data_IF_040139000214
#
_entry.id   IF_040139000214
#
_cell.length_a   1.000
_cell.length_b   1.000
_cell.length_c   1.000
_cell.angle_alpha   90.00
_cell.angle_beta   90.00
_cell.angle_gamma   90.00
#
_symmetry.space_group_name_H-M   'P 1'
#
loop_
_entity.id
_entity.type
_entity.pdbx_description
1 polymer ?
#
# COMPACT_ATOMS: atom_id res chain seq x y z
N UNK A 1 -3.35 5.13 -3.97
CA UNK A 1 -3.28 6.80 -4.01
C UNK A 1 -3.23 8.12 -2.78
N UNK A 2 -2.40 9.26 -3.07
CA UNK A 2 -1.65 9.75 -2.47
C UNK A 2 -2.79 10.45 -1.43
N UNK A 3 -2.25 11.07 -0.15
CA UNK A 3 -3.42 12.37 0.66
C UNK A 3 -2.53 13.52 0.90
N UNK A 4 -3.15 14.22 1.08
CA UNK A 4 -1.89 15.37 1.53
C UNK A 4 -2.88 16.48 2.36
N UNK A 5 -2.31 15.90 3.58
CA UNK A 5 -2.78 16.87 4.95
C UNK A 5 -2.47 18.51 4.97
N UNK A 6 -3.63 19.42 4.57
CA UNK A 6 -2.50 20.69 4.79
C UNK A 6 -4.10 21.80 5.78
N UNK A 7 -3.79 22.75 6.25
CA UNK A 7 -4.22 23.48 7.14
C UNK A 7 -5.62 24.25 6.76
N UNK A 8 -6.90 24.13 7.82
CA UNK A 8 -7.92 24.92 7.37
C UNK A 8 -7.73 26.48 7.45
N UNK A 9 -8.33 27.60 6.46
CA UNK A 9 -7.80 29.00 6.50
C UNK A 9 -9.10 29.87 7.72
N UNK A 10 -8.51 29.68 8.48
CA UNK A 10 -8.80 31.07 9.61
C UNK A 10 -9.15 32.33 9.07
N UNK A 11 -10.22 32.84 8.94
CA UNK A 11 -9.88 34.57 8.07
C UNK A 11 -9.64 35.41 8.67
N UNK A 12 -8.63 35.53 9.91
CA UNK A 12 -7.73 35.99 9.84
C UNK A 12 -5.77 35.27 9.12
N UNK A 13 -5.76 36.39 8.43
CA UNK A 13 -4.14 35.97 7.98
C UNK A 13 -2.97 35.52 8.86
N UNK A 14 -2.95 34.36 9.20
CA UNK A 14 -1.85 33.61 9.88
C UNK A 14 -0.42 34.34 9.42
N UNK A 15 0.20 34.44 10.28
CA UNK A 15 1.63 34.67 9.44
C UNK A 15 2.49 33.57 8.45
N UNK A 16 2.77 33.90 7.61
CA UNK A 16 3.22 32.55 6.58
C UNK A 16 4.29 31.87 7.33
N UNK A 17 4.04 30.52 7.23
CA UNK A 17 4.64 29.96 8.09
C UNK A 17 6.24 30.01 7.46
N UNK A 18 7.51 29.76 8.08
CA UNK A 18 8.59 30.23 7.92
C UNK A 18 9.14 28.41 7.52
N UNK A 19 8.51 28.10 8.01
CA UNK A 19 9.06 26.30 7.29
C UNK A 19 8.04 25.56 7.48
N UNK A 20 8.25 24.73 6.43
CA UNK A 20 6.69 23.43 6.05
C UNK A 20 7.87 22.47 6.04
N UNK A 21 7.70 21.62 6.64
CA UNK A 21 7.96 19.74 6.61
C UNK A 21 6.95 18.86 6.38
N UNK A 22 7.88 18.41 5.25
CA UNK A 22 7.00 17.12 4.34
C UNK A 22 7.30 15.74 5.19
N UNK A 23 6.42 15.19 5.48
CA UNK A 23 6.48 14.10 6.47
C UNK A 23 5.87 12.55 4.82
N UNK A 24 6.78 11.99 4.95
CA UNK A 24 6.57 10.82 3.99
C UNK A 24 6.39 9.45 4.36
N UNK A 25 6.07 8.36 3.63
CA UNK A 25 6.52 6.69 3.87
C UNK A 25 5.69 6.46 5.37
N UNK A 26 4.82 7.31 6.31
CA UNK A 26 4.42 6.88 7.65
C UNK A 26 3.64 5.97 7.09
N UNK A 27 3.43 4.68 6.93
CA UNK A 27 2.75 3.46 7.27
C UNK A 27 2.10 3.51 8.62
N UNK A 28 2.45 3.57 9.96
CA UNK A 28 2.18 3.53 10.65
C UNK A 28 2.76 5.12 11.47
N UNK A 29 1.96 5.24 12.43
CA UNK A 29 2.04 6.41 13.62
C UNK A 29 1.44 5.82 14.71
N UNK A 30 2.27 6.32 16.12
CA UNK A 30 1.33 6.09 17.30
C UNK A 30 0.73 7.51 17.46
N UNK A 31 -0.18 7.20 18.63
CA UNK A 31 -0.48 8.34 19.21
C UNK A 31 0.50 9.51 19.70
N UNK A 32 1.59 9.09 20.82
CA UNK A 32 2.43 10.13 20.70
C UNK A 32 3.30 10.95 19.31
N UNK A 33 3.41 10.18 18.30
CA UNK A 33 3.96 10.83 17.17
C UNK A 33 2.97 11.93 16.47
N UNK A 34 1.65 11.56 16.50
CA UNK A 34 0.30 12.48 16.54
C UNK A 34 0.39 14.07 17.26
N UNK A 35 0.83 13.46 18.24
CA UNK A 35 0.41 14.48 19.59
C UNK A 35 1.95 15.48 19.31
N UNK A 36 2.66 15.22 19.29
CA UNK A 36 4.27 15.73 18.61
C UNK A 36 3.63 16.56 17.88
N UNK A 37 3.62 15.88 16.61
CA UNK A 37 3.20 16.95 15.05
C UNK A 37 2.57 17.81 15.59
N UNK A 38 0.97 17.52 16.08
CA UNK A 38 -0.35 18.58 16.55
C UNK A 38 0.86 19.67 17.34
N UNK A 39 1.21 19.64 18.54
CA UNK A 39 2.21 20.34 19.32
C UNK A 39 2.90 21.29 18.24
N UNK A 40 4.05 20.43 17.96
CA UNK A 40 4.93 21.26 17.07
C UNK A 40 4.27 22.40 15.86
N UNK A 41 3.18 22.27 15.28
CA UNK A 41 2.40 23.23 14.35
C UNK A 41 1.63 23.82 15.16
N UNK A 42 1.11 24.21 16.35
CA UNK A 42 0.40 24.54 17.14
C UNK A 42 1.27 25.57 18.18
N UNK A 43 2.59 25.29 18.12
CA UNK A 43 3.48 25.57 19.51
C UNK A 43 3.78 27.14 19.22
N UNK A 44 3.79 28.05 19.86
CA UNK A 44 4.60 29.71 19.92
C UNK A 44 5.49 29.33 20.74
N UNK A 45 5.88 28.25 21.05
CA UNK A 45 7.51 27.81 21.63
C UNK A 45 8.84 28.07 20.86
N UNK A 46 8.72 28.30 19.58
CA UNK A 46 9.80 28.25 18.73
C UNK A 46 9.65 30.15 17.71
N UNK A 47 9.24 31.05 18.90
CA UNK A 47 9.28 32.02 18.77
C UNK A 47 8.82 32.54 17.53
N UNK A 48 7.19 32.93 17.45
CA UNK A 48 6.55 33.12 16.18
C UNK A 48 6.67 32.63 15.10
N UNK A 49 7.92 31.85 14.94
CA UNK A 49 7.87 30.95 13.80
C UNK A 49 6.63 29.85 13.55
N UNK A 50 5.31 29.61 13.03
CA UNK A 50 4.58 28.71 12.91
C UNK A 50 5.02 28.00 11.83
N UNK A 51 5.53 26.36 12.46
CA UNK A 51 5.82 25.13 11.54
C UNK A 51 4.43 24.92 10.95
N UNK A 52 4.43 24.42 9.45
CA UNK A 52 3.25 23.91 8.73
C UNK A 52 3.78 22.62 8.47
N UNK A 53 2.98 21.33 8.89
CA UNK A 53 3.29 19.53 8.16
C UNK A 53 2.46 19.56 7.13
N UNK A 54 2.82 18.82 6.18
CA UNK A 54 2.29 18.26 4.96
C UNK A 54 2.44 16.97 5.17
N UNK A 55 1.71 16.34 5.20
CA UNK A 55 1.78 14.70 5.61
C UNK A 55 1.15 13.92 4.67
N UNK A 56 2.17 13.13 3.75
CA UNK A 56 1.28 12.11 2.84
C UNK A 56 1.58 10.90 3.33
N UNK A 57 0.06 10.59 3.24
CA UNK A 57 -0.54 9.16 3.96
C UNK A 57 -1.50 8.52 2.47
N UNK A 58 -0.60 7.25 2.40
CA UNK A 58 -1.45 6.24 1.42
C UNK A 58 -2.81 6.05 2.14
N UNK A 59 -3.80 6.13 1.25
CA UNK A 59 -5.06 5.72 1.62
C UNK A 59 -5.86 4.91 0.32
N UNK A 60 -5.96 3.77 0.14
CA UNK A 60 -6.19 2.67 -0.59
C UNK A 60 -8.20 2.78 -0.87
N UNK A 61 -8.87 3.58 -0.62
CA UNK A 61 -10.18 3.80 -0.01
C UNK A 61 -10.38 5.23 -0.61
N UNK A 62 -11.60 5.81 -1.62
CA UNK A 62 -11.65 6.85 -1.49
C UNK A 62 -13.02 7.52 -0.57
N UNK A 63 -13.40 5.94 -0.60
CA UNK A 63 -14.79 5.98 0.64
C UNK A 63 -14.51 6.12 2.03
N UNK A 64 -15.33 6.29 3.05
CA UNK A 64 -15.43 5.89 4.49
C UNK A 64 -15.13 4.75 4.58
N UNK A 65 -14.33 4.03 5.08
CA UNK A 65 -13.87 2.92 5.35
C UNK A 65 -12.97 2.32 6.75
N UNK A 66 -13.22 3.42 7.75
CA UNK A 66 -12.53 3.36 9.03
C UNK A 66 -13.49 2.21 10.05
N UNK A 67 -14.74 1.79 9.41
CA UNK A 67 -15.41 1.30 10.23
C UNK A 67 -15.45 -0.31 9.64
N UNK A 68 -14.39 -0.83 8.33
CA UNK A 68 -14.79 -1.86 7.56
C UNK A 68 -13.83 -2.86 8.48
N UNK A 69 -13.89 -4.00 9.83
CA UNK A 69 -13.20 -4.90 10.14
C UNK A 69 -13.41 -6.23 9.61
N UNK A 70 -12.09 -7.04 10.04
CA UNK A 70 -12.30 -8.55 9.74
C UNK A 70 -13.51 -8.93 9.80
N UNK A 71 -13.61 -9.85 9.47
CA UNK A 71 -14.61 -11.22 9.65
C UNK A 71 -14.21 -11.77 10.67
N UNK A 72 -15.39 -12.12 11.85
CA UNK A 72 -14.84 -12.83 12.91
C UNK A 72 -13.97 -13.86 12.94
N UNK A 73 -14.73 -14.38 12.20
CA UNK A 73 -14.58 -15.99 11.68
C UNK A 73 -13.86 -16.27 10.11
N UNK A 74 -13.15 -16.70 10.06
CA UNK A 74 -12.51 -17.56 8.59
C UNK A 74 -13.84 -18.10 7.74
N UNK A 75 -13.83 -17.42 6.49
CA UNK A 75 -15.20 -18.24 5.91
C UNK A 75 -14.99 -19.68 6.08
N UNK A 76 -15.96 -20.60 5.81
CA UNK A 76 -15.94 -22.18 5.40
C UNK A 76 -15.97 -22.06 4.05
N UNK A 77 -15.52 -23.26 3.46
CA UNK A 77 -15.34 -23.75 2.43
C UNK A 77 -17.05 -23.72 1.85
N UNK A 78 -18.15 -24.15 2.53
CA UNK A 78 -19.36 -23.90 2.66
C UNK A 78 -20.16 -22.60 2.88
N UNK A 79 -19.41 -21.82 2.97
CA UNK A 79 -20.07 -20.12 3.24
C UNK A 79 -19.38 -19.57 2.30
N UNK A 80 -17.86 -20.07 1.42
CA UNK A 80 -17.83 -19.12 0.04
C UNK A 80 -18.62 -19.51 -1.19
N UNK A 81 -18.92 -21.08 -0.97
CA UNK A 81 -19.95 -21.53 -2.25
C UNK A 81 -21.57 -21.21 -1.85
N UNK A 82 -21.83 -20.42 -0.74
CA UNK A 82 -23.24 -19.95 -0.50
C UNK A 82 -23.51 -18.61 -1.13
N UNK A 83 -24.69 -18.53 -1.83
CA UNK A 83 -25.60 -17.63 -2.91
C UNK A 83 -25.38 -16.21 -1.88
N UNK A 84 -25.57 -16.03 -0.79
CA UNK A 84 -25.74 -15.01 0.38
C UNK A 84 -24.70 -15.42 1.36
N UNK A 85 -23.69 -14.19 0.76
CA UNK A 85 -22.68 -14.03 1.82
C UNK A 85 -22.62 -13.22 3.05
N UNK A 86 -23.05 -13.88 4.16
CA UNK A 86 -22.86 -13.32 5.59
C UNK A 86 -23.06 -11.27 5.55
N UNK A 87 -23.44 -10.51 6.36
CA UNK A 87 -23.55 -9.25 5.39
C UNK A 87 -21.79 -8.54 6.04
N UNK A 88 -21.52 -9.01 6.79
CA UNK A 88 -19.94 -8.74 7.64
C UNK A 88 -18.97 -9.09 6.30
N UNK A 89 -19.24 -9.68 5.46
CA UNK A 89 -18.67 -10.34 4.17
C UNK A 89 -18.78 -9.63 2.96
N UNK A 90 -19.93 -8.65 2.97
CA UNK A 90 -20.07 -7.91 2.11
C UNK A 90 -18.96 -6.38 1.50
N UNK A 91 -18.12 -6.16 2.76
CA UNK A 91 -17.42 -5.35 2.86
C UNK A 91 -16.46 -5.43 1.34
N UNK A 92 -15.45 -5.09 1.29
CA UNK A 92 -14.10 -5.42 0.42
C UNK A 92 -13.37 -6.17 0.91
N UNK A 93 -12.95 -7.47 0.60
CA UNK A 93 -11.93 -8.68 1.30
C UNK A 93 -10.51 -8.07 1.44
N UNK A 94 -10.17 -7.05 0.77
CA UNK A 94 -8.75 -7.06 0.81
C UNK A 94 -8.64 -5.78 1.73
N UNK A 95 -9.76 -4.93 1.88
CA UNK A 95 -9.74 -3.54 3.10
C UNK A 95 -9.64 -4.30 4.79
N UNK A 96 -10.85 -5.67 4.44
CA UNK A 96 -11.11 -5.73 5.99
C UNK A 96 -10.27 -6.53 6.37
N UNK A 97 -8.93 -7.90 5.15
CA UNK A 97 -7.77 -8.60 6.10
C UNK A 97 -7.01 -7.30 6.11
N UNK A 98 -6.47 -6.85 5.20
CA UNK A 98 -5.34 -5.98 4.73
C UNK A 98 -4.92 -4.65 5.17
N UNK A 99 -6.32 -3.97 5.51
CA UNK A 99 -6.19 -3.00 5.35
C UNK A 99 -6.02 -2.05 7.42
N UNK A 100 -6.29 -3.16 8.26
CA UNK A 100 -6.03 -2.49 9.13
C UNK A 100 -4.96 -1.26 9.54
N UNK A 101 -3.60 -1.80 9.37
CA UNK A 101 -2.72 -0.67 9.56
C UNK A 101 -3.05 0.79 8.74
N UNK A 102 -3.15 0.47 7.75
CA UNK A 102 -4.04 2.43 7.42
C UNK A 102 -4.79 2.88 7.54
N UNK A 103 -5.86 1.73 7.69
CA UNK A 103 -7.43 2.43 8.69
C UNK A 103 -6.93 3.19 10.13
N UNK A 104 -5.69 2.14 10.68
CA UNK A 104 -5.59 3.16 12.02
C UNK A 104 -4.89 4.43 12.42
N UNK A 105 -3.89 4.35 11.17
CA UNK A 105 -3.36 5.41 10.58
C UNK A 105 -4.20 6.70 10.10
N UNK A 106 -4.68 6.12 9.18
CA UNK A 106 -6.01 7.77 8.79
C UNK A 106 -6.94 7.89 10.18
N UNK A 107 -7.65 6.65 10.58
CA UNK A 107 -8.46 7.35 12.08
C UNK A 107 -7.63 8.16 12.77
N UNK A 108 -6.21 7.74 13.06
CA UNK A 108 -5.18 8.52 13.94
C UNK A 108 -5.14 10.23 13.49
N UNK A 109 -4.88 9.86 11.88
CA UNK A 109 -4.98 11.66 11.30
C UNK A 109 -6.38 12.20 11.47
N UNK A 110 -7.61 11.83 11.15
CA UNK A 110 -8.66 12.22 11.70
C UNK A 110 -9.31 12.91 12.44
N UNK A 111 -8.62 12.41 13.58
CA UNK A 111 -8.42 13.14 14.87
C UNK A 111 -7.86 14.74 14.87
N UNK A 112 -6.93 14.99 13.89
CA UNK A 112 -6.54 16.36 13.79
C UNK A 112 -7.50 17.26 13.51
N UNK A 113 -8.22 18.27 14.14
CA UNK A 113 -9.34 18.57 13.69
C UNK A 113 -8.88 19.92 13.10
N UNK A 114 -7.20 20.64 12.60
CA UNK A 114 -7.27 21.74 12.29
C UNK A 114 -6.43 21.55 11.16
N UNK A 115 -6.88 20.70 10.44
CA UNK A 115 -6.33 20.72 8.89
C UNK A 115 -7.04 20.56 7.67
N UNK A 116 -6.54 20.85 6.79
CA UNK A 116 -7.10 20.93 5.26
C UNK A 116 -6.45 19.50 4.92
N UNK A 117 -7.63 18.94 3.88
CA UNK A 117 -7.62 17.65 3.27
C UNK A 117 -7.44 17.54 2.05
N UNK A 118 -6.83 17.10 1.31
CA UNK A 118 -6.49 17.15 -0.04
C UNK A 118 -6.49 15.55 -0.67
N UNK A 119 -7.57 15.14 -0.96
CA UNK A 119 -7.50 13.60 -1.78
C UNK A 119 -7.19 13.75 -3.21
N UNK A 120 -5.82 12.79 -3.26
CA UNK A 120 -5.55 12.81 -4.34
C UNK A 120 -6.13 11.27 -5.22
N UNK A 121 -6.73 11.22 -5.26
CA UNK A 121 -7.48 9.65 -6.00
C UNK A 121 -7.37 9.63 -7.71
N UNK A 122 -6.50 8.45 -7.93
CA UNK A 122 -6.98 8.31 -9.24
C UNK A 122 -7.36 6.87 -10.01
N UNK A 123 -8.61 6.82 -10.98
CA UNK A 123 -9.29 5.79 -11.43
C UNK A 123 -8.41 5.00 -12.05
N UNK A 124 -7.96 3.64 -12.10
CA UNK A 124 -7.53 2.83 -13.24
C UNK A 124 -7.84 2.74 -14.16
N UNK A 125 -7.17 3.31 -15.12
CA UNK A 125 -8.18 3.18 -16.60
C UNK A 125 -8.21 2.37 -17.34
N UNK A 126 -7.51 1.15 -16.72
CA UNK A 126 -7.64 -0.48 -17.87
C UNK A 126 -8.78 -1.24 -17.18
N UNK A 127 -9.11 -2.16 -18.20
CA UNK A 127 -9.73 -2.59 -18.33
C UNK A 127 -9.65 -4.16 -18.00
N UNK A 128 -8.15 -4.55 -17.04
CA UNK A 128 -7.98 -5.76 -16.60
C UNK A 128 -8.53 -6.12 -15.04
N UNK A 129 -8.10 -7.36 -15.24
CA UNK A 129 -8.57 -7.72 -13.81
C UNK A 129 -7.44 -7.14 -12.38
N UNK A 130 -6.60 -7.22 -12.46
CA UNK A 130 -5.79 -6.19 -11.71
C UNK A 130 -6.30 -4.71 -11.24
N UNK A 131 -7.09 -3.76 -12.26
CA UNK A 131 -7.57 -2.74 -12.41
C UNK A 131 -8.46 -3.33 -12.06
N UNK A 132 -9.95 -3.53 -11.97
CA UNK A 132 -11.40 -4.28 -11.47
C UNK A 132 -11.08 -4.49 -10.22
N UNK A 133 -9.98 -5.05 -9.95
CA UNK A 133 -9.74 -5.31 -7.99
C UNK A 133 -9.59 -4.08 -7.26
N UNK A 134 -8.32 -3.58 -8.17
CA UNK A 134 -8.16 -1.91 -7.61
C UNK A 134 -9.43 -0.67 -7.47
N UNK A 135 -10.12 -0.90 -8.43
CA UNK A 135 -11.62 -0.16 -8.24
C UNK A 135 -12.05 -0.40 -7.34
N UNK A 136 -12.22 -1.58 -7.14
CA UNK A 136 -13.20 -2.79 -5.95
C UNK A 136 -12.44 -1.72 -4.76
N UNK A 137 -11.54 -1.66 -4.12
CA UNK A 137 -10.69 -1.04 -3.10
C UNK A 137 -11.06 0.40 -3.23
N UNK A 138 -10.80 0.75 -4.33
CA UNK A 138 -10.56 2.28 -4.29
C UNK A 138 -12.67 2.62 -3.77
N UNK A 139 -13.56 2.21 -4.38
CA UNK A 139 -14.47 2.40 -4.02
C UNK A 139 -15.80 1.69 -2.88
N UNK A 140 -14.36 0.58 -2.51
CA UNK A 140 -14.76 -0.30 -1.04
C UNK A 140 -16.26 -1.54 -1.45
N UNK A 141 -15.88 -1.16 -3.13
CA UNK A 141 -16.80 -2.73 -3.32
C UNK A 141 -17.00 -3.96 -2.97
N UNK A 142 -17.27 -4.35 -3.07
CA UNK A 142 -18.27 -5.84 -2.49
C UNK A 142 -17.14 -7.00 -3.00
N UNK A 143 -17.84 -8.54 -3.20
CA UNK A 143 -16.81 -9.04 -4.02
C UNK A 143 -17.13 -9.37 -5.65
N UNK A 144 -15.90 -9.91 -6.40
CA UNK A 144 -16.20 -9.13 -8.26
C UNK A 144 -17.38 -10.33 -8.33
N UNK A 145 -18.03 -10.43 -9.53
CA UNK A 145 -19.01 -10.92 -9.69
C UNK A 145 -18.11 -11.80 -11.20
N UNK A 146 -18.59 -13.04 -11.67
CA UNK A 146 -17.44 -13.44 -12.54
C UNK A 146 -17.91 -12.93 -13.64
N UNK A 147 -19.23 -11.85 -13.76
CA UNK A 147 -19.29 -11.19 -15.31
C UNK A 147 -17.91 -10.20 -15.64
N UNK A 148 -17.76 -9.90 -14.24
CA UNK A 148 -16.84 -8.73 -14.26
C UNK A 148 -14.97 -9.58 -14.42
N UNK A 149 -14.51 -10.31 -14.52
CA UNK A 149 -13.64 -10.94 -14.77
C UNK A 149 -13.28 -11.02 -16.27
N UNK A 150 -12.26 -9.88 -16.79
CA UNK A 150 -11.90 -10.39 -17.92
C UNK A 150 -11.45 -11.87 -18.64
N UNK A 151 -11.49 -12.71 -19.45
CA UNK A 151 -11.11 -13.65 -20.17
C UNK A 151 -9.44 -13.62 -20.72
N UNK A 152 -8.92 -14.43 -20.10
CA UNK A 152 -7.46 -14.20 -20.54
C UNK A 152 -6.68 -12.85 -20.03
N UNK A 153 -6.98 -12.39 -19.03
CA UNK A 153 -5.92 -11.23 -19.04
C UNK A 153 -4.55 -12.10 -17.45
N UNK A 154 -3.47 -11.29 -17.28
CA UNK A 154 -2.76 -11.94 -16.93
C UNK A 154 -2.02 -10.74 -15.88
N UNK A 155 -2.97 -9.69 -15.91
CA UNK A 155 -2.45 -8.43 -14.95
C UNK A 155 -2.46 -9.15 -13.54
N UNK A 156 -3.12 -9.99 -12.92
CA UNK A 156 -3.13 -10.71 -11.91
C UNK A 156 -2.98 -12.33 -11.97
N UNK A 157 -1.50 -12.72 -12.07
CA UNK A 157 -1.66 -14.41 -11.31
C UNK A 157 -1.44 -14.57 -10.48
N UNK A 158 -1.71 -16.16 -9.86
CA UNK A 158 -1.25 -16.99 -8.44
C UNK A 158 -0.68 -17.72 -8.68
N UNK A 159 0.44 -17.95 -8.28
CA UNK A 159 1.32 -19.88 -8.86
C UNK A 159 1.63 -19.91 -7.46
N UNK A 160 2.06 -21.21 -7.42
CA UNK A 160 1.85 -21.88 -6.54
C UNK A 160 3.53 -22.67 -6.88
N UNK A 161 4.40 -22.82 -5.57
CA UNK A 161 5.67 -23.67 -5.89
C UNK A 161 5.66 -24.45 -4.69
N UNK A 162 6.87 -25.34 -4.98
CA UNK A 162 6.88 -26.65 -3.84
C UNK A 162 7.79 -26.32 -2.66
N UNK A 163 7.96 -25.59 -3.01
CA UNK A 163 9.27 -24.44 -1.96
C UNK A 163 9.51 -23.08 -2.14
N UNK A 164 10.19 -22.60 -1.09
CA UNK A 164 10.94 -20.73 -0.91
C UNK A 164 11.89 -20.93 -2.25
N UNK A 165 12.95 -21.87 -3.14
CA UNK A 165 13.53 -21.83 -3.74
C UNK A 165 12.57 -22.18 -5.36
N UNK A 166 11.84 -22.83 -4.92
CA UNK A 166 11.10 -22.92 -6.86
C UNK A 166 10.62 -21.47 -6.51
N UNK A 167 9.31 -21.21 -6.05
CA UNK A 167 9.17 -19.53 -5.74
C UNK A 167 10.02 -18.68 -6.25
N UNK A 168 11.34 -18.31 -6.27
CA UNK A 168 11.91 -17.16 -5.89
C UNK A 168 12.42 -17.75 -7.28
N UNK A 169 13.29 -18.86 -7.70
CA UNK A 169 13.16 -19.55 -9.32
C UNK A 169 11.97 -19.08 -10.39
N UNK A 170 11.37 -19.47 -9.79
CA UNK A 170 9.68 -19.18 -11.04
C UNK A 170 10.04 -17.93 -11.11
N UNK A 171 10.05 -16.72 -10.07
CA UNK A 171 9.59 -15.33 -10.08
C UNK A 171 10.49 -14.52 -11.17
N UNK A 172 12.25 -15.26 -10.53
CA UNK A 172 12.99 -14.73 -11.19
C UNK A 172 12.63 -14.82 -12.97
N UNK A 173 12.19 -15.95 -12.95
CA UNK A 173 12.69 -16.54 -14.93
C UNK A 173 11.34 -15.70 -15.30
N UNK A 174 10.10 -15.48 -14.69
CA UNK A 174 8.94 -14.40 -14.88
C UNK A 174 9.15 -12.97 -15.13
N UNK A 175 10.42 -12.36 -14.25
CA UNK A 175 11.25 -11.13 -14.59
C UNK A 175 11.79 -11.51 -15.59
N UNK A 176 12.85 -12.07 -15.90
CA UNK A 176 13.42 -11.86 -16.85
C UNK A 176 12.83 -12.47 -18.49
N UNK A 177 11.26 -12.95 -18.40
CA UNK A 177 10.69 -12.64 -19.38
C UNK A 177 10.34 -11.62 -19.88
N UNK A 178 9.78 -10.72 -19.17
CA UNK A 178 9.05 -9.52 -18.97
C UNK A 178 9.93 -8.34 -19.51
N UNK A 179 11.43 -8.35 -18.89
CA UNK A 179 12.52 -7.71 -19.27
C UNK A 179 12.52 -8.02 -20.64
N UNK A 180 12.47 -9.07 -21.10
CA UNK A 180 12.85 -9.37 -22.72
C UNK A 180 11.94 -9.21 -23.60
N UNK A 181 10.70 -9.37 -22.90
CA UNK A 181 9.40 -8.94 -24.26
C UNK A 181 8.56 -7.48 -24.07
N UNK A 182 9.39 -7.09 -22.52
CA UNK A 182 9.40 -5.26 -23.16
C UNK A 182 10.61 -4.58 -22.48
N UNK A 183 10.89 -4.54 -23.84
CA UNK A 183 12.77 -3.74 -23.86
C UNK A 183 12.46 -2.29 -23.31
N UNK A 184 11.02 -1.47 -22.91
CA UNK A 184 11.06 -0.36 -22.03
C UNK A 184 10.77 -0.20 -21.03
N UNK A 185 10.53 -1.95 -20.43
CA UNK A 185 10.78 -2.10 -18.99
C UNK A 185 12.14 -1.70 -18.21
N UNK A 186 12.17 -1.16 -17.11
CA UNK A 186 13.38 -1.72 -16.44
C UNK A 186 13.28 -2.53 -15.32
N UNK A 187 14.79 -2.83 -14.81
CA UNK A 187 14.57 -3.67 -13.47
C UNK A 187 14.21 -2.50 -12.10
N UNK A 188 14.67 -1.54 -12.03
CA UNK A 188 13.61 -0.76 -10.80
C UNK A 188 12.41 -0.37 -10.67
N UNK A 189 11.84 -0.99 -12.40
CA UNK A 189 10.11 -0.59 -11.81
C UNK A 189 9.83 -2.35 -11.13
N UNK A 190 10.08 -2.81 -11.16
CA UNK A 190 9.70 -4.54 -10.44
C UNK A 190 10.14 -4.60 -9.42
N UNK A 191 9.29 -4.58 -8.15
CA UNK A 191 9.77 -5.15 -6.89
C UNK A 191 9.47 -6.76 -6.54
N UNK A 192 10.09 -7.11 -5.80
CA UNK A 192 9.83 -8.74 -5.17
C UNK A 192 9.51 -8.13 -4.05
N UNK A 193 8.12 -8.52 -3.05
CA UNK A 193 8.08 -8.23 -2.00
C UNK A 193 7.82 -9.49 -1.03
N UNK A 194 8.71 -10.10 -0.53
CA UNK A 194 8.26 -11.35 0.67
C UNK A 194 7.61 -11.24 1.59
N UNK A 195 6.80 -12.62 2.52
CA UNK A 195 6.43 -11.83 3.42
C UNK A 195 7.44 -11.82 4.63
N UNK A 196 8.44 -12.38 4.74
CA UNK A 196 9.60 -12.40 5.66
C UNK A 196 10.71 -12.50 4.77
N UNK A 197 11.39 -10.97 4.83
CA UNK A 197 12.35 -10.73 4.08
C UNK A 197 13.57 -11.35 4.57
N UNK A 198 13.61 -11.77 6.32
CA UNK A 198 15.23 -12.89 6.69
C UNK A 198 14.79 -13.94 5.94
N UNK A 199 13.75 -14.72 5.76
CA UNK A 199 13.60 -16.39 5.54
C UNK A 199 13.75 -16.28 4.01
N UNK A 200 13.55 -14.86 3.07
CA UNK A 200 14.09 -15.65 2.01
C UNK A 200 15.28 -14.84 1.43
N UNK A 201 15.81 -13.74 2.33
CA UNK A 201 17.00 -13.24 1.67
C UNK A 201 18.10 -14.43 1.05
N UNK A 202 18.68 -15.43 1.95
CA UNK A 202 19.76 -16.54 1.41
C UNK A 202 18.78 -16.92 0.13
N UNK A 203 17.93 -17.01 -0.34
CA UNK A 203 17.16 -17.74 -0.95
C UNK A 203 17.49 -16.67 -2.52
N UNK A 204 17.13 -15.25 -2.53
CA UNK A 204 17.12 -14.57 -3.47
C UNK A 204 18.44 -14.13 -3.58
N UNK A 205 19.65 -14.15 -3.12
CA UNK A 205 21.04 -13.98 -3.10
C UNK A 205 21.54 -15.22 -4.09
N UNK A 206 21.08 -16.40 -3.70
CA UNK A 206 21.80 -17.69 -4.08
C UNK A 206 20.84 -17.63 -5.33
N UNK A 207 19.53 -17.29 -5.42
CA UNK A 207 18.69 -17.40 -7.03
C UNK A 207 19.33 -16.75 -8.18
N UNK A 208 19.63 -15.14 -7.83
CA UNK A 208 20.05 -14.44 -8.55
C UNK A 208 21.55 -14.21 -8.90
N UNK A 209 22.48 -14.42 -8.16
CA UNK A 209 23.67 -14.44 -7.93
C UNK A 209 24.16 -15.72 -8.78
N UNK A 210 23.64 -16.94 -8.07
CA UNK A 210 24.16 -18.25 -8.84
C UNK A 210 23.82 -18.61 -9.95
N UNK A 211 23.13 -17.59 -11.12
CA UNK A 211 22.80 -18.09 -12.25
C UNK A 211 23.85 -18.20 -13.40
N UNK A 212 24.21 -19.41 -14.09
CA UNK A 212 25.14 -19.30 -15.18
C UNK A 212 25.02 -18.20 -15.99
N UNK A 213 26.14 -17.65 -15.99
CA UNK A 213 27.27 -17.09 -16.99
C UNK A 213 26.66 -16.87 -18.27
N UNK A 214 25.53 -16.13 -18.94
CA UNK A 214 24.25 -16.40 -20.20
C UNK A 214 22.95 -16.14 -20.03
N UNK A 215 22.67 -16.67 -19.02
CA UNK A 215 21.24 -16.41 -18.66
C UNK A 215 21.35 -15.46 -18.09
N UNK A 216 20.53 -14.59 -18.65
CA UNK A 216 20.34 -12.94 -18.92
C UNK A 216 20.06 -12.93 -16.76
N UNK A 217 21.59 -11.89 -16.79
CA UNK A 217 21.35 -11.47 -15.59
C UNK A 217 20.50 -10.25 -14.82
N UNK A 218 19.72 -10.77 -14.34
CA UNK A 218 18.59 -9.93 -13.70
C UNK A 218 18.99 -8.86 -12.08
N UNK A 219 19.56 -7.52 -12.41
CA UNK A 219 20.47 -7.10 -11.39
C UNK A 219 19.33 -6.59 -10.32
N UNK A 220 19.46 -6.90 -8.98
CA UNK A 220 18.48 -6.61 -8.21
C UNK A 220 19.38 -5.61 -7.06
N UNK A 221 18.65 -5.04 -6.69
CA UNK A 221 18.72 -4.40 -5.05
C UNK A 221 17.86 -4.40 -3.85
N UNK A 222 18.51 -4.91 -2.70
CA UNK A 222 18.23 -4.85 -1.78
C UNK A 222 17.52 -3.41 -1.46
N UNK A 223 16.24 -3.18 -0.67
CA UNK A 223 15.79 -2.13 0.03
C UNK A 223 15.37 -2.47 1.17
N UNK A 224 16.92 -2.11 2.68
CA UNK A 224 16.90 -2.29 4.14
C UNK A 224 15.32 -1.88 4.57
N UNK A 225 14.80 -2.03 4.47
CA UNK A 225 14.11 -1.86 5.81
C UNK A 225 14.74 -1.90 7.32
N UNK A 226 16.02 -2.51 7.56
CA UNK A 226 16.15 -3.45 8.47
C UNK A 226 17.62 -3.43 9.14
N UNK A 227 18.36 -1.71 8.56
CA UNK A 227 19.91 -1.55 9.03
C UNK A 227 19.48 -0.48 10.68
N UNK A 228 18.68 -1.14 11.48
CA UNK A 228 18.90 -0.55 12.43
C UNK A 228 18.87 -1.57 13.63
N UNK A 229 19.81 -2.91 13.33
CA UNK A 229 20.35 -3.64 14.56
C UNK A 229 22.44 -3.16 14.42
N UNK A 230 22.34 -2.24 14.92
CA UNK A 230 23.43 -2.21 15.97
C UNK A 230 23.24 -0.81 17.25
#
# INVERSE_FOLDING_TARGET
AEMVLGQERSTNPKPKPQKTFHLFGLSHISPFHRALIYKLGHSDTFGNSAVDFEIYALNPCSEYWEDVSPPRKPLTHAQLQAEELPEESQDNALLSRFGKPGRETIRLWSQITDYDFKACFQEPQSGSLLATVQRAVLHRGGPLEESERPNQDASLQVASAPDRHAEVEAARAQIAELLLANPRLHPEEIAIIPVNLEDYLPVIESVFTGAPHGAGVVPYCLSEAGMLQE
#
